data_IF_575135677463
#
_entry.id   IF_575135677463
#
_cell.length_a   1.000
_cell.length_b   1.000
_cell.length_c   1.000
_cell.angle_alpha   90.00
_cell.angle_beta   90.00
_cell.angle_gamma   90.00
#
_symmetry.space_group_name_H-M   'P 1'
#
loop_
_entity.id
_entity.type
_entity.pdbx_description
1 polymer ?
#
# COMPACT_ATOMS: atom_id res chain seq x y z
N UNK A 1 -17.60 13.18 -15.15
CA UNK A 1 -18.05 12.24 -13.90
C UNK A 1 -16.49 12.50 -12.95
N UNK A 2 -16.62 13.10 -12.13
CA UNK A 2 -15.63 13.27 -11.24
C UNK A 2 -15.97 12.12 -10.24
N UNK A 3 -15.08 10.87 -9.59
CA UNK A 3 -15.30 10.47 -8.62
C UNK A 3 -14.41 10.90 -7.31
N UNK A 4 -15.40 11.58 -6.36
CA UNK A 4 -14.81 11.64 -5.54
C UNK A 4 -14.94 10.81 -4.19
N UNK A 5 -13.54 11.12 -3.49
CA UNK A 5 -13.72 9.90 -1.99
C UNK A 5 -14.68 10.63 -0.76
N UNK A 6 -15.69 9.63 -0.14
CA UNK A 6 -16.39 9.78 0.69
C UNK A 6 -15.92 10.38 1.99
N UNK A 7 -14.71 9.83 2.47
CA UNK A 7 -13.79 9.21 3.40
C UNK A 7 -12.64 11.03 3.59
N UNK A 8 -12.06 11.57 2.61
CA UNK A 8 -11.46 11.98 2.32
C UNK A 8 -11.63 13.31 1.52
N UNK A 9 -12.71 13.54 1.11
CA UNK A 9 -13.13 14.43 -0.28
C UNK A 9 -12.17 14.96 -1.40
N UNK A 10 -11.28 13.66 -1.11
CA UNK A 10 -10.27 13.90 -2.35
C UNK A 10 -10.70 13.51 -3.69
N UNK A 11 -11.07 14.22 -4.93
CA UNK A 11 -11.51 14.29 -6.08
C UNK A 11 -10.45 13.11 -7.70
N UNK A 12 -10.87 12.39 -7.77
CA UNK A 12 -10.23 10.92 -8.26
C UNK A 12 -10.72 10.92 -10.12
N UNK A 13 -9.99 11.04 -11.50
CA UNK A 13 -10.53 10.74 -12.28
C UNK A 13 -10.99 9.74 -12.94
N UNK A 14 -11.31 8.62 -12.11
CA UNK A 14 -11.98 7.50 -12.20
C UNK A 14 -12.13 6.78 -10.81
N UNK A 15 -13.37 5.47 -11.04
CA UNK A 15 -13.73 4.74 -10.18
C UNK A 15 -12.51 3.85 -9.51
N UNK A 16 -11.72 3.00 -10.39
CA UNK A 16 -10.56 2.23 -10.49
C UNK A 16 -9.79 3.27 -8.92
N UNK A 17 -9.02 4.07 -9.88
CA UNK A 17 -8.05 5.23 -8.86
C UNK A 17 -8.83 5.44 -7.18
N UNK A 18 -10.22 5.67 -7.44
CA UNK A 18 -11.02 6.19 -5.89
C UNK A 18 -10.84 4.50 -5.34
N UNK A 19 -11.31 3.52 -6.00
CA UNK A 19 -11.25 2.60 -5.34
C UNK A 19 -10.20 2.36 -4.73
N UNK A 20 -8.72 2.44 -5.36
CA UNK A 20 -7.43 1.72 -4.87
C UNK A 20 -6.97 2.92 -3.84
N UNK A 21 -7.50 4.10 -3.84
CA UNK A 21 -7.61 5.19 -2.88
C UNK A 21 -7.85 4.72 -1.67
N UNK A 22 -9.28 4.77 -1.72
CA UNK A 22 -10.07 4.01 -0.43
C UNK A 22 -9.07 2.77 0.20
N UNK A 23 -8.90 1.69 -0.02
CA UNK A 23 -8.14 0.80 0.18
C UNK A 23 -6.76 0.78 0.74
N UNK A 24 -6.19 1.81 0.35
CA UNK A 24 -4.74 2.10 0.70
C UNK A 24 -4.53 3.27 1.72
N UNK A 25 -5.71 4.24 1.75
CA UNK A 25 -5.34 5.36 2.61
C UNK A 25 -6.55 5.02 3.93
N UNK A 26 -7.80 4.99 3.62
CA UNK A 26 -8.43 4.71 4.43
C UNK A 26 -9.16 3.20 5.17
N UNK A 27 -8.89 2.50 4.02
CA UNK A 27 -9.03 1.14 4.76
C UNK A 27 -7.56 0.77 4.81
N UNK A 28 -7.10 0.46 6.07
CA UNK A 28 -5.52 -0.62 6.48
C UNK A 28 -5.42 -1.58 5.45
N UNK A 29 -4.25 -1.87 5.03
CA UNK A 29 -4.33 -2.39 3.96
C UNK A 29 -4.13 -3.80 4.88
N UNK A 30 -4.82 -4.64 4.23
CA UNK A 30 -5.23 -6.24 5.03
C UNK A 30 -3.82 -7.48 4.59
N UNK A 31 -3.55 -6.71 3.24
CA UNK A 31 -2.59 -7.19 2.71
C UNK A 31 -0.81 -6.34 2.88
N UNK A 32 -1.05 -5.89 4.19
CA UNK A 32 0.10 -5.33 4.42
C UNK A 32 1.22 -6.18 4.58
N UNK A 33 2.97 -5.83 3.88
CA UNK A 33 3.38 -6.93 3.64
C UNK A 33 4.54 -6.07 4.71
N UNK A 34 4.41 -6.70 5.86
CA UNK A 34 5.48 -6.11 7.22
C UNK A 34 6.66 -6.91 6.80
N UNK A 35 7.84 -6.07 6.94
CA UNK A 35 8.89 -6.90 7.33
C UNK A 35 9.44 -7.24 8.82
N UNK A 36 9.27 -8.16 8.87
CA UNK A 36 9.66 -8.95 10.38
C UNK A 36 10.73 -8.38 10.58
N UNK A 37 11.86 -8.08 10.41
CA UNK A 37 13.29 -7.09 10.83
C UNK A 37 13.45 -6.09 10.61
N UNK A 38 12.41 -5.01 10.44
CA UNK A 38 12.41 -3.49 10.70
C UNK A 38 11.42 -3.17 11.02
N UNK A 39 9.62 -3.77 11.11
CA UNK A 39 8.84 -3.97 10.97
C UNK A 39 8.26 -2.82 10.33
N UNK A 40 9.01 -2.25 8.85
CA UNK A 40 7.97 -1.39 7.90
C UNK A 40 7.21 -1.99 6.91
N UNK A 41 6.26 -0.78 6.88
CA UNK A 41 5.04 -1.82 6.41
C UNK A 41 4.87 -0.85 4.76
N UNK A 42 5.16 -2.11 3.99
CA UNK A 42 4.76 -2.05 2.33
C UNK A 42 3.30 -2.29 2.34
N UNK A 43 3.10 -1.39 1.12
CA UNK A 43 2.03 -1.87 -0.13
C UNK A 43 2.17 -3.03 -0.56
N UNK A 44 2.14 -3.62 -0.67
CA UNK A 44 3.00 -5.01 -1.72
C UNK A 44 3.86 -6.24 -1.27
N UNK A 45 3.83 -7.11 -1.41
CA UNK A 45 4.94 -8.31 -0.95
C UNK A 45 5.77 -8.24 -1.90
N UNK A 46 5.39 -7.73 -2.95
CA UNK A 46 6.72 -7.19 -4.10
C UNK A 46 7.40 -6.31 -3.79
N UNK A 47 7.43 -4.69 -2.98
CA UNK A 47 8.01 -4.23 -2.52
C UNK A 47 8.57 -4.63 -0.98
N UNK A 48 7.94 -5.37 -0.56
CA UNK A 48 8.84 -5.91 0.91
C UNK A 48 9.79 -6.86 -0.01
N UNK A 49 9.61 -7.71 -0.43
CA UNK A 49 10.49 -8.83 -1.47
C UNK A 49 11.90 -8.11 -1.60
N UNK A 50 11.81 -7.02 -2.29
CA UNK A 50 12.85 -6.57 -2.70
C UNK A 50 13.27 -5.51 -1.96
N UNK A 51 12.72 -4.84 -1.08
CA UNK A 51 13.65 -4.44 0.46
C UNK A 51 14.05 -5.23 1.34
N UNK A 52 13.77 -6.64 1.54
CA UNK A 52 14.22 -7.74 2.11
C UNK A 52 15.62 -8.00 1.60
N UNK A 53 15.71 -8.14 0.17
CA UNK A 53 16.54 -8.66 -0.76
C UNK A 53 17.86 -7.31 -1.07
N UNK A 54 17.08 -6.52 -0.34
CA UNK A 54 18.23 -4.83 -1.12
C UNK A 54 19.32 -4.52 0.72
N UNK A 55 18.27 -4.76 1.59
CA UNK A 55 18.21 -3.99 2.83
C UNK A 55 18.94 -5.25 4.42
N UNK A 56 18.12 -6.54 3.75
CA UNK A 56 18.29 -7.96 4.58
C UNK A 56 18.61 -9.08 3.69
N UNK A 57 19.76 -8.65 2.56
CA UNK A 57 19.80 -9.47 1.67
C UNK A 57 20.77 -10.81 2.72
N UNK A 58 21.29 -10.99 3.57
CA UNK A 58 21.81 -11.53 4.67
C UNK A 58 20.68 -12.46 5.38
N UNK A 59 20.15 -12.76 4.53
CA UNK A 59 19.66 -14.68 5.07
C UNK A 59 19.69 -15.86 4.34
N UNK A 60 20.68 -16.24 3.94
CA UNK A 60 20.69 -18.02 3.88
C UNK A 60 21.95 -18.28 4.93
#
# INVERSE_FOLDING_TARGET
ICYTCDVCGKTLSTKLTLKRHKEQQHFQPLNSAVCALCHKVFRTLNSLNNHKSIYHRRQK
#
